data_IF_720726660049
#
_entry.id   IF_720726660049
#
_cell.length_a   1.000
_cell.length_b   1.000
_cell.length_c   1.000
_cell.angle_alpha   90.00
_cell.angle_beta   90.00
_cell.angle_gamma   90.00
#
_symmetry.space_group_name_H-M   'P 1'
#
loop_
_entity.id
_entity.type
_entity.pdbx_description
1 polymer ?
#
# COMPACT_ATOMS: atom_id res chain seq x y z
N UNK A 1 -4.75 0.38 -10.47
CA UNK A 1 -3.26 -0.57 -9.55
C UNK A 1 -3.21 -2.26 -10.18
N UNK A 2 -2.07 -2.25 -9.93
CA UNK A 2 -1.41 -3.27 -9.93
C UNK A 2 -1.17 -4.57 -8.76
N UNK A 3 -1.75 -5.64 -8.02
CA UNK A 3 -1.54 -6.38 -7.31
C UNK A 3 -1.36 -7.73 -7.41
N UNK A 4 -0.01 -7.55 -6.32
CA UNK A 4 0.31 -9.37 -6.03
C UNK A 4 -0.82 -10.28 -5.73
N UNK A 5 -0.53 -11.28 -6.75
CA UNK A 5 -1.94 -12.26 -6.05
C UNK A 5 -0.84 -13.45 -6.12
N UNK A 6 0.21 -14.14 -6.24
CA UNK A 6 0.43 -15.37 -5.86
C UNK A 6 2.28 -14.89 -6.20
N UNK A 7 3.19 -15.50 -5.66
CA UNK A 7 4.75 -15.41 -5.60
C UNK A 7 4.85 -16.42 -4.56
N UNK A 8 6.27 -16.65 -4.08
CA UNK A 8 7.29 -17.44 -3.70
C UNK A 8 6.97 -17.25 -2.08
N UNK A 9 7.24 -16.00 -1.90
CA UNK A 9 6.93 -15.27 -0.31
C UNK A 9 5.57 -15.09 -0.03
N UNK A 10 5.50 -15.30 1.13
CA UNK A 10 3.62 -14.42 1.64
C UNK A 10 3.71 -12.97 1.82
N UNK A 11 5.27 -12.78 2.16
CA UNK A 11 5.23 -10.81 2.21
C UNK A 11 4.90 -10.00 1.56
N UNK A 12 5.39 -10.52 -0.14
CA UNK A 12 5.07 -9.97 -0.96
C UNK A 12 3.36 -9.78 -1.94
N UNK A 13 2.86 -10.72 -0.95
CA UNK A 13 1.47 -11.08 -1.62
C UNK A 13 0.68 -10.15 -0.99
N UNK A 14 -0.46 -9.89 -1.67
CA UNK A 14 -0.84 -7.82 -1.78
C UNK A 14 -0.53 -6.77 -1.97
N UNK A 15 0.79 -6.84 -2.20
CA UNK A 15 1.49 -5.81 -2.59
C UNK A 15 0.76 -5.21 -4.13
N UNK A 16 0.48 -3.56 -3.68
CA UNK A 16 -0.01 -3.34 -4.83
C UNK A 16 1.21 -1.65 -5.55
N UNK A 17 0.84 -1.79 -6.50
CA UNK A 17 1.30 -0.67 -7.33
C UNK A 17 0.82 0.22 -8.17
N UNK A 18 0.55 1.32 -7.86
CA UNK A 18 -0.25 2.57 -8.62
C UNK A 18 0.58 2.94 -9.92
N UNK A 19 0.10 2.24 -11.01
CA UNK A 19 -0.02 2.56 -12.33
C UNK A 19 -0.26 4.00 -13.23
N UNK A 20 0.84 4.95 -13.12
CA UNK A 20 0.19 6.30 -13.03
C UNK A 20 0.14 6.84 -15.00
N UNK A 21 0.89 5.49 -15.34
CA UNK A 21 1.12 6.17 -17.10
C UNK A 21 -0.06 6.45 -18.22
N UNK A 22 0.36 6.31 -19.16
CA UNK A 22 -1.45 6.37 -19.81
C UNK A 22 -0.89 5.50 -21.10
N UNK A 23 0.23 4.34 -21.01
CA UNK A 23 0.43 3.04 -22.46
C UNK A 23 -0.22 2.43 -21.66
N UNK A 24 -0.60 1.18 -22.74
CA UNK A 24 -0.84 0.03 -22.23
C UNK A 24 0.33 -0.60 -21.96
N UNK A 25 0.39 -1.45 -20.34
CA UNK A 25 1.65 -2.23 -20.26
C UNK A 25 0.92 -3.52 -19.86
N UNK A 26 1.62 -4.62 -20.32
CA UNK A 26 1.79 -5.96 -19.75
C UNK A 26 1.52 -6.34 -18.18
N UNK A 27 0.61 -7.01 -17.52
CA UNK A 27 1.31 -7.29 -16.12
C UNK A 27 0.98 -8.89 -16.22
N UNK A 28 1.48 -9.73 -15.34
CA UNK A 28 1.94 -10.86 -14.80
C UNK A 28 0.45 -11.53 -14.76
N UNK A 29 0.25 -13.23 -15.20
CA UNK A 29 -1.16 -13.66 -14.59
C UNK A 29 -0.83 -13.69 -13.31
N UNK A 30 0.11 -13.80 -12.53
CA UNK A 30 -0.20 -13.67 -10.88
C UNK A 30 0.16 -12.62 -10.40
N UNK A 31 -0.67 -11.59 -11.20
CA UNK A 31 -0.98 -10.49 -10.66
C UNK A 31 -2.91 -10.11 -11.14
N UNK A 32 -3.54 -9.45 -10.04
CA UNK A 32 -4.38 -8.19 -10.29
C UNK A 32 -4.78 -7.07 -10.83
N UNK A 33 -5.76 -7.11 -11.71
CA UNK A 33 -6.35 -5.03 -12.26
C UNK A 33 -7.22 -4.97 -11.18
N UNK A 34 -6.86 -3.51 -10.56
CA UNK A 34 -7.87 -3.06 -9.29
C UNK A 34 -8.15 -1.66 -10.12
N UNK A 35 -9.85 -1.46 -10.66
CA UNK A 35 -10.12 -0.52 -10.88
C UNK A 35 -11.14 0.03 -9.78
N UNK A 36 -10.82 1.54 -9.52
CA UNK A 36 -11.52 2.46 -8.40
C UNK A 36 -11.36 3.72 -9.00
N UNK A 37 -12.31 4.55 -8.21
CA UNK A 37 -12.29 5.83 -8.32
C UNK A 37 -11.70 6.45 -6.83
N UNK A 38 -10.68 6.02 -6.20
CA UNK A 38 -10.10 6.40 -5.06
C UNK A 38 -8.63 7.07 -5.80
N UNK A 39 -8.03 7.98 -5.06
CA UNK A 39 -6.42 8.75 -5.39
C UNK A 39 -6.07 7.05 -5.35
N UNK A 40 -5.23 7.08 -6.73
CA UNK A 40 -4.05 5.81 -6.77
C UNK A 40 -3.28 5.64 -5.99
N UNK A 41 -2.47 6.96 -5.42
CA UNK A 41 -1.40 7.26 -4.89
C UNK A 41 -1.83 6.68 -2.72
N UNK A 42 -2.89 7.59 -3.26
CA UNK A 42 -3.20 6.91 -1.31
C UNK A 42 -3.71 5.66 -1.52
N UNK A 43 -4.38 4.99 -2.00
CA UNK A 43 -4.44 4.07 -2.11
C UNK A 43 -2.81 2.82 -1.61
N UNK A 44 -1.74 3.25 -2.61
CA UNK A 44 -0.44 2.59 -3.23
C UNK A 44 0.35 2.92 -1.40
N UNK A 45 0.15 3.91 -0.82
CA UNK A 45 0.69 4.04 0.60
C UNK A 45 0.04 3.56 1.57
N UNK A 46 -1.55 3.19 1.50
CA UNK A 46 -2.71 2.18 2.41
C UNK A 46 -2.42 0.70 1.99
N UNK A 47 -1.80 0.37 0.84
CA UNK A 47 -1.22 -0.72 1.40
C UNK A 47 -0.13 -1.08 1.68
N UNK A 48 0.81 -0.38 1.78
CA UNK A 48 1.95 -0.25 2.87
C UNK A 48 2.07 -0.41 3.97
N UNK A 49 0.37 -0.13 4.54
CA UNK A 49 0.37 -0.32 6.01
C UNK A 49 0.45 -1.53 7.05
N UNK A 50 0.99 -1.52 8.11
CA UNK A 50 0.71 -2.61 8.92
C UNK A 50 -1.11 -3.14 9.15
N UNK A 51 -1.81 -2.48 8.93
CA UNK A 51 -3.06 -2.58 8.71
C UNK A 51 -3.65 -3.08 7.82
N UNK A 52 -3.23 -2.56 6.78
CA UNK A 52 -3.49 -3.81 5.32
C UNK A 52 -2.74 -5.10 5.51
N UNK A 53 -1.56 -5.20 5.74
CA UNK A 53 -0.87 -6.33 6.06
C UNK A 53 -1.34 -7.54 6.78
N UNK A 54 -1.80 -6.77 8.03
CA UNK A 54 -2.79 -7.95 9.02
C UNK A 54 -3.82 -8.54 8.48
N UNK A 55 -4.57 -7.64 7.25
CA UNK A 55 -6.03 -8.26 6.74
C UNK A 55 -5.40 -9.04 5.22
N UNK A 56 -4.62 -8.67 5.11
CA UNK A 56 -3.89 -9.80 3.83
C UNK A 56 -3.54 -10.94 4.37
N UNK A 57 -2.83 -11.04 5.58
CA UNK A 57 -2.00 -12.66 6.14
C UNK A 57 -3.42 -12.77 6.59
N UNK A 58 -4.71 -12.32 6.96
CA UNK A 58 -5.41 -13.94 7.17
C UNK A 58 -5.87 -14.62 6.26
N UNK A 59 -5.72 -13.52 4.74
CA UNK A 59 -6.41 -14.85 3.57
C UNK A 59 -5.05 -15.44 2.30
N UNK A 60 -4.01 -14.98 2.84
CA UNK A 60 -2.86 -15.98 2.24
C UNK A 60 -2.75 -16.75 2.08
N UNK A 61 -3.00 -18.26 1.40
CA UNK A 61 -2.69 -19.60 1.35
C UNK A 61 -1.07 -19.84 1.20
N UNK A 62 -0.61 -20.24 2.25
CA UNK A 62 1.34 -20.73 2.66
C UNK A 62 1.26 -21.72 1.96
N UNK A 63 2.03 -22.24 1.01
CA UNK A 63 2.67 -23.20 0.70
C UNK A 63 4.05 -23.50 -0.62
N UNK A 64 3.84 -24.32 -1.28
CA UNK A 64 5.15 -24.20 -1.85
C UNK A 64 5.24 -22.91 -3.07
N UNK A 65 3.71 -22.45 -3.41
CA UNK A 65 3.32 -21.06 -3.60
C UNK A 65 3.08 -20.25 -2.92
N UNK A 66 2.86 -19.36 -2.24
CA UNK A 66 2.14 -18.38 -1.72
C UNK A 66 1.08 -17.35 -2.60
N UNK A 67 -0.49 -17.60 -2.36
CA UNK A 67 -1.17 -17.05 -3.06
C UNK A 67 -2.27 -16.68 -2.06
N UNK A 68 -3.12 -15.68 -2.99
CA UNK A 68 -4.35 -15.20 -2.28
C UNK A 68 -5.40 -15.16 -3.20
N UNK A 69 -6.74 -15.27 -3.41
CA UNK A 69 -7.73 -15.22 -4.11
C UNK A 69 -8.02 -13.62 -4.29
N UNK A 70 -8.76 -13.63 -5.87
CA UNK A 70 -8.95 -12.53 -6.07
C UNK A 70 -10.21 -11.80 -5.15
N UNK A 71 -11.21 -13.00 -5.00
CA UNK A 71 -12.37 -12.62 -4.01
C UNK A 71 -11.94 -11.55 -2.48
N UNK A 72 -10.96 -12.84 -2.37
CA UNK A 72 -9.97 -12.34 -0.72
C UNK A 72 -9.62 -10.91 -0.55
N UNK A 73 -8.99 -10.53 -1.95
CA UNK A 73 -7.91 -9.48 -1.89
C UNK A 73 -10.09 -8.29 -1.83
N UNK A 74 -10.08 -8.77 -2.31
CA UNK A 74 -12.24 -7.74 -2.48
C UNK A 74 -12.50 -7.30 -1.05
N UNK A 75 -12.42 -8.43 -0.24
CA UNK A 75 -12.81 -8.66 1.48
C UNK A 75 -12.15 -7.43 2.03
N UNK A 76 -11.02 -6.69 1.70
CA UNK A 76 -10.16 -5.90 2.43
C UNK A 76 -10.69 -4.73 2.53
N UNK A 77 -10.94 -4.09 3.83
CA UNK A 77 -11.13 -2.94 4.28
C UNK A 77 -10.46 -1.45 3.82
N UNK A 78 -10.92 -0.84 3.05
CA UNK A 78 -9.57 0.59 3.14
C UNK A 78 -11.00 1.53 3.21
N UNK A 79 -10.16 2.83 4.45
CA UNK A 79 -10.82 3.55 4.63
C UNK A 79 -10.78 4.70 3.20
N UNK A 80 -11.87 4.97 3.20
CA UNK A 80 -11.91 6.06 1.94
C UNK A 80 -12.36 7.49 2.71
N UNK A 81 -11.20 8.25 3.09
CA UNK A 81 -11.87 9.65 3.27
C UNK A 81 -12.21 10.38 1.81
N UNK A 82 -12.82 11.49 1.95
CA UNK A 82 -13.06 12.72 0.73
C UNK A 82 -11.75 12.98 -0.40
N UNK A 83 -11.77 12.92 -1.43
CA UNK A 83 -10.83 13.32 -2.32
C UNK A 83 -9.34 13.91 -1.37
N UNK A 84 -10.51 14.81 -1.24
CA UNK A 84 -9.05 16.15 -1.01
C UNK A 84 -8.52 15.99 0.38
N UNK A 85 -8.57 14.94 1.50
CA UNK A 85 -8.10 14.94 2.51
C UNK A 85 -7.38 13.59 1.80
N UNK A 86 -7.66 12.81 0.80
CA UNK A 86 -6.69 11.93 0.12
C UNK A 86 -5.78 12.68 -0.21
N UNK A 87 -6.10 13.57 -1.18
CA UNK A 87 -4.42 14.34 -2.08
C UNK A 87 -3.46 15.18 -0.84
N UNK A 88 -4.17 15.51 0.58
CA UNK A 88 -3.77 16.25 1.94
C UNK A 88 -2.71 15.06 2.07
N UNK A 89 -3.51 13.93 2.43
CA UNK A 89 -2.11 12.60 2.74
C UNK A 89 -0.84 12.78 2.37
N UNK A 90 -1.82 12.12 0.61
CA UNK A 90 -0.68 11.82 -0.40
C UNK A 90 0.77 13.33 -0.66
N UNK A 91 0.37 13.69 -0.53
CA UNK A 91 1.54 15.41 -0.51
C UNK A 91 2.85 15.17 0.28
N UNK A 92 1.18 15.56 1.77
CA UNK A 92 3.14 14.79 2.69
C UNK A 92 3.53 13.34 2.72
N UNK A 93 3.08 12.33 2.36
CA UNK A 93 3.51 11.22 2.19
C UNK A 93 4.72 11.07 1.32
N UNK A 94 4.80 11.91 0.16
CA UNK A 94 5.65 12.17 -1.06
C UNK A 94 6.45 12.87 -0.65
N UNK A 95 6.43 14.06 0.43
CA UNK A 95 7.44 14.69 0.61
C UNK A 95 8.33 14.10 2.04
N UNK A 96 7.54 13.43 2.62
CA UNK A 96 8.22 12.58 3.21
C UNK A 96 9.50 11.52 2.71
N UNK A 97 8.51 10.85 1.43
CA UNK A 97 9.36 9.72 0.74
C UNK A 97 10.82 10.53 -0.19
N UNK A 98 10.19 12.02 -0.70
CA UNK A 98 11.33 12.99 -1.29
C UNK A 98 12.58 13.24 -0.11
N UNK A 99 12.26 13.08 1.20
CA UNK A 99 13.44 13.13 2.17
C UNK A 99 13.80 12.59 2.59
N UNK A 100 13.48 11.55 2.63
CA UNK A 100 14.02 9.85 2.72
C UNK A 100 14.92 9.47 2.06
N UNK A 101 14.83 9.81 0.41
CA UNK A 101 15.14 9.28 -1.01
C UNK A 101 16.36 10.14 -1.06
N UNK A 102 16.50 11.51 -0.73
CA UNK A 102 17.68 12.64 -0.65
C UNK A 102 18.47 12.06 0.21
N UNK A 103 17.95 11.50 1.26
CA UNK A 103 19.08 11.50 2.23
C UNK A 103 19.60 10.09 2.41
N UNK A 104 19.50 8.96 1.18
CA UNK A 104 20.32 8.15 0.63
C UNK A 104 21.88 8.09 0.26
N UNK A 105 22.55 9.59 0.36
CA UNK A 105 23.87 9.83 0.57
C UNK A 105 24.46 10.12 2.01
N UNK A 106 23.40 10.08 3.11
CA UNK A 106 23.93 10.35 4.32
C UNK A 106 24.25 9.25 4.98
N UNK A 107 25.04 9.23 6.43
CA UNK A 107 25.38 7.72 7.58
C UNK A 107 24.03 6.84 7.61
N UNK A 108 24.30 5.68 7.60
CA UNK A 108 23.19 4.87 7.33
C UNK A 108 22.27 4.72 8.65
N UNK A 109 22.86 4.76 9.93
CA UNK A 109 22.15 5.03 11.06
C UNK A 109 20.93 6.31 10.79
N UNK A 110 21.25 7.06 10.47
CA UNK A 110 20.14 8.01 10.21
C UNK A 110 19.57 8.03 9.17
N UNK A 111 19.44 7.42 8.13
CA UNK A 111 18.41 6.83 6.99
C UNK A 111 17.53 5.78 7.99
N UNK A 112 18.32 4.81 8.53
CA UNK A 112 17.11 4.22 9.46
C UNK A 112 16.32 4.58 10.60
N UNK A 113 16.85 5.59 10.88
CA UNK A 113 15.61 6.56 11.74
C UNK A 113 14.90 6.81 11.26
N UNK A 114 15.24 7.81 9.93
CA UNK A 114 14.16 8.75 9.08
C UNK A 114 13.10 7.59 8.58
N UNK A 115 13.82 6.04 8.06
CA UNK A 115 12.69 5.13 7.33
C UNK A 115 11.49 5.56 8.90
N UNK A 116 12.02 4.53 9.79
CA UNK A 116 11.00 3.87 10.85
C UNK A 116 9.91 5.75 11.91
N UNK A 117 10.38 6.71 11.79
CA UNK A 117 9.64 8.13 12.03
C UNK A 117 8.85 8.04 10.28
N UNK A 118 9.13 8.02 9.11
CA UNK A 118 8.06 7.54 7.64
C UNK A 118 6.83 6.72 8.01
N UNK A 119 7.62 5.73 8.82
CA UNK A 119 6.64 4.37 8.40
C UNK A 119 5.46 4.97 9.61
N UNK A 120 5.75 5.19 10.64
CA UNK A 120 4.84 5.71 12.09
C UNK A 120 4.37 6.73 11.64
N UNK A 121 4.31 7.78 11.07
CA UNK A 121 3.72 8.36 10.42
C UNK A 121 2.65 8.45 9.35
N UNK A 122 3.39 7.41 8.51
CA UNK A 122 2.24 7.10 7.44
C UNK A 122 1.13 6.31 8.14
N UNK A 123 1.28 5.55 9.13
CA UNK A 123 0.24 4.18 9.60
C UNK A 123 -0.61 5.41 10.34
N UNK A 124 0.46 6.02 11.21
CA UNK A 124 -1.01 7.49 11.69
C UNK A 124 -1.44 8.96 10.99
N UNK A 125 -1.52 8.35 9.35
CA UNK A 125 -2.22 9.49 8.60
C UNK A 125 -3.21 8.42 8.21
N UNK A 126 -3.12 7.70 8.30
CA UNK A 126 -4.02 6.08 7.70
C UNK A 126 -4.56 5.84 8.63
N UNK A 127 -4.26 5.62 9.61
CA UNK A 127 -5.36 4.81 10.92
C UNK A 127 -6.22 5.66 11.08
N UNK A 128 -7.94 5.51 10.53
CA UNK A 128 -8.83 5.98 10.34
C UNK A 128 -9.74 4.37 11.32
N UNK A 129 -10.39 5.77 12.10
CA UNK A 129 -11.60 5.00 13.04
C UNK A 129 -12.70 4.51 12.02
N UNK A 130 -13.39 3.29 12.03
CA UNK A 130 -14.99 3.23 11.33
C UNK A 130 -15.88 4.52 11.99
N UNK A 131 -16.43 5.52 11.16
CA UNK A 131 -17.55 5.86 11.49
C UNK A 131 -18.56 4.76 12.05
N UNK A 132 -19.19 5.39 13.48
CA UNK A 132 -20.25 4.49 13.69
C UNK A 132 -21.79 5.30 12.93
N UNK A 133 -22.01 4.78 12.54
CA UNK A 133 -23.44 4.76 11.97
C UNK A 133 -24.64 4.85 13.66
N UNK A 134 -25.26 6.06 13.93
CA UNK A 134 -25.85 6.18 14.71
C UNK A 134 -27.30 5.66 14.59
#
# INVERSE_FOLDING_TARGET
MIIVGAGENDVDIGIGVAYLGNESVAVHDACYILKHDIDPKYISYFLLTESYHKQIKKYVCTGKICAISKERVGEVEIPVPPLEFQRAIVEKLDAFDALCNDLCGGLPAEIDARRKEYEFYRDKLLAFKPRRED
#
